data_IF_442405189123
#
_entry.id   IF_442405189123
#
_cell.length_a   1.000
_cell.length_b   1.000
_cell.length_c   1.000
_cell.angle_alpha   90.00
_cell.angle_beta   90.00
_cell.angle_gamma   90.00
#
_symmetry.space_group_name_H-M   'P 1'
#
loop_
_entity.id
_entity.type
_entity.pdbx_description
1 polymer ?
#
# COMPACT_ATOMS: atom_id res chain seq x y z
N UNK A 1 -13.89 -5.06 -0.13
CA UNK A 1 -13.62 -3.77 0.24
C UNK A 1 -13.00 -3.24 -1.14
N UNK A 2 -14.09 -2.58 -1.76
CA UNK A 2 -13.69 -1.80 -2.97
C UNK A 2 -12.59 -0.31 -2.46
N UNK A 3 -12.90 0.48 -1.76
CA UNK A 3 -12.85 1.81 -1.35
C UNK A 3 -11.43 1.53 -1.55
N UNK A 4 -9.95 0.74 -0.99
CA UNK A 4 -8.74 0.97 -0.59
C UNK A 4 -8.37 0.84 -2.70
N UNK A 5 -8.72 0.52 -3.60
CA UNK A 5 -8.65 -0.13 -4.52
C UNK A 5 -8.74 1.76 -5.46
N UNK A 6 -10.12 1.74 -5.25
CA UNK A 6 -10.67 3.37 -5.65
C UNK A 6 -9.78 4.48 -5.43
N UNK A 7 -8.78 4.29 -4.02
CA UNK A 7 -7.81 5.38 -3.97
C UNK A 7 -6.53 5.06 -4.50
N UNK A 8 -6.47 4.12 -4.79
CA UNK A 8 -5.44 3.34 -5.93
C UNK A 8 -5.44 4.12 -7.00
N UNK A 9 -6.47 3.42 -7.61
CA UNK A 9 -6.59 4.78 -8.97
C UNK A 9 -7.36 5.84 -9.44
N UNK A 10 -7.04 6.23 -8.40
CA UNK A 10 -7.53 8.37 -8.02
C UNK A 10 -6.52 8.70 -8.39
N UNK A 11 -4.91 7.55 -7.10
CA UNK A 11 -3.50 8.11 -6.82
C UNK A 11 -3.42 8.21 -8.57
N UNK A 12 -3.87 7.57 -9.34
CA UNK A 12 -3.34 7.11 -11.00
C UNK A 12 -4.15 8.26 -11.50
N UNK A 13 -5.07 8.43 -11.62
CA UNK A 13 -5.85 9.41 -12.37
C UNK A 13 -5.13 10.58 -12.42
N UNK A 14 -4.79 10.94 -10.77
CA UNK A 14 -4.06 12.05 -10.81
C UNK A 14 -2.58 12.26 -11.13
N UNK A 15 -2.11 11.45 -11.47
CA UNK A 15 -0.68 11.53 -11.54
C UNK A 15 0.41 11.15 -11.08
N UNK A 16 -0.15 10.88 -9.46
CA UNK A 16 0.46 10.96 -8.00
C UNK A 16 0.73 9.46 -7.88
N UNK A 17 0.44 8.37 -8.44
CA UNK A 17 0.85 7.08 -8.21
C UNK A 17 2.22 7.21 -8.21
N UNK A 18 3.10 7.33 -9.08
CA UNK A 18 4.79 7.52 -9.22
C UNK A 18 5.31 7.43 -8.38
N UNK A 19 4.77 8.96 -7.68
CA UNK A 19 5.43 10.10 -6.87
C UNK A 19 5.11 9.40 -5.48
N UNK A 20 4.14 8.50 -4.74
CA UNK A 20 4.03 8.13 -3.38
C UNK A 20 3.93 6.44 -3.65
N UNK A 21 4.55 5.95 -2.26
CA UNK A 21 4.41 4.48 -1.65
C UNK A 21 3.25 4.39 -1.77
N UNK A 22 2.15 3.10 -1.63
CA UNK A 22 0.99 2.82 -0.84
C UNK A 22 0.86 1.63 -0.55
N UNK A 23 0.77 1.54 0.67
CA UNK A 23 0.75 0.62 1.88
C UNK A 23 -0.72 0.24 2.34
N UNK A 24 -1.01 -1.44 2.76
CA UNK A 24 -2.16 -1.20 3.32
C UNK A 24 -2.06 -2.23 4.86
N UNK A 25 -2.94 -2.41 5.57
CA UNK A 25 -2.95 -3.13 6.25
C UNK A 25 -3.85 -3.54 7.62
N UNK A 26 -3.76 -4.57 8.73
CA UNK A 26 -5.17 -4.65 9.55
C UNK A 26 -5.76 -5.73 9.42
N UNK A 27 -6.56 -5.96 10.54
CA UNK A 27 -6.95 -7.56 10.54
C UNK A 27 -7.66 -8.17 9.42
N UNK A 28 -8.29 -6.94 8.54
CA UNK A 28 -9.44 -7.66 7.42
C UNK A 28 -8.29 -8.30 6.21
N UNK A 29 -6.94 -7.23 5.72
CA UNK A 29 -6.60 -7.45 4.58
C UNK A 29 -5.40 -8.35 4.63
N UNK A 30 -5.45 -8.76 3.46
CA UNK A 30 -3.28 -9.77 3.67
C UNK A 30 -2.89 -9.42 2.39
N UNK A 31 -1.65 -10.05 2.24
CA UNK A 31 -0.27 -9.42 1.17
C UNK A 31 -1.03 -9.77 -0.13
N UNK A 32 -1.81 -10.77 -0.17
CA UNK A 32 -2.59 -11.55 -1.98
C UNK A 32 -3.50 -10.54 -2.25
N UNK A 33 -4.45 -9.62 -1.38
CA UNK A 33 -5.32 -9.08 -1.22
C UNK A 33 -4.62 -7.42 -1.62
N UNK A 34 -3.72 -7.06 -0.93
CA UNK A 34 -2.60 -5.64 -1.18
C UNK A 34 -2.07 -5.52 -2.76
N UNK A 35 -1.77 -7.23 -2.96
CA UNK A 35 -1.24 -7.25 -4.54
C UNK A 35 -2.32 -7.06 -5.55
N UNK A 36 -3.19 -7.84 -5.07
CA UNK A 36 -4.68 -7.58 -6.25
C UNK A 36 -5.03 -6.18 -6.66
N UNK A 37 -4.53 -5.53 -5.34
CA UNK A 37 -5.48 -3.89 -5.52
C UNK A 37 -4.20 -2.99 -6.19
N UNK A 38 -3.36 -3.40 -5.94
CA UNK A 38 -1.85 -2.48 -6.80
C UNK A 38 -0.70 -2.15 -5.19
N UNK A 39 -1.63 -2.10 -4.32
CA UNK A 39 -0.55 -1.16 -3.24
C UNK A 39 0.84 -1.96 -3.09
N UNK A 40 1.95 -1.29 -3.15
CA UNK A 40 3.39 -1.57 -2.78
C UNK A 40 3.74 -2.52 -1.63
N UNK A 41 2.65 -2.78 -0.54
CA UNK A 41 3.38 -3.49 0.60
C UNK A 41 1.87 -3.75 1.64
N UNK A 42 2.28 -4.74 2.21
CA UNK A 42 1.40 -5.12 3.24
C UNK A 42 1.86 -5.25 4.82
N UNK A 43 1.04 -4.59 5.81
CA UNK A 43 1.85 -5.18 7.36
C UNK A 43 0.20 -5.88 8.00
N UNK A 44 0.78 -6.76 8.76
CA UNK A 44 -0.13 -7.56 9.66
C UNK A 44 -0.26 -6.50 10.85
N UNK A 45 0.39 -5.47 11.31
CA UNK A 45 0.00 -5.04 12.50
C UNK A 45 1.12 -3.78 12.43
N UNK A 46 0.84 -2.69 13.50
CA UNK A 46 1.27 -1.30 13.19
C UNK A 46 2.91 -1.79 13.54
N UNK A 47 3.76 -2.64 14.25
CA UNK A 47 5.18 -2.36 14.23
C UNK A 47 5.41 -3.18 13.04
N UNK A 48 4.94 -3.89 11.90
CA UNK A 48 5.42 -4.35 10.47
C UNK A 48 5.19 -2.71 9.87
N UNK A 49 4.38 -2.51 10.29
CA UNK A 49 3.83 -1.20 9.11
C UNK A 49 5.06 -0.07 9.11
N UNK A 50 5.66 -0.02 10.78
CA UNK A 50 6.85 0.86 10.39
C UNK A 50 8.07 0.40 9.77
N UNK A 51 8.04 -0.88 9.68
CA UNK A 51 9.46 -2.12 9.20
C UNK A 51 9.01 -1.80 7.44
N UNK A 52 7.83 -1.97 7.09
CA UNK A 52 7.81 -1.56 5.68
C UNK A 52 7.62 -0.65 5.40
N UNK A 53 7.45 0.54 5.71
CA UNK A 53 7.71 2.09 5.45
C UNK A 53 9.27 1.59 4.97
N UNK A 54 9.72 1.68 6.27
CA UNK A 54 11.13 1.83 6.28
C UNK A 54 12.18 1.57 5.00
N UNK A 55 11.67 0.22 4.93
CA UNK A 55 11.81 -0.88 3.57
C UNK A 55 11.45 0.01 2.31
N UNK A 56 10.38 0.34 1.91
CA UNK A 56 9.60 0.64 0.89
C UNK A 56 10.40 2.22 0.61
N UNK A 57 10.90 3.43 1.29
CA UNK A 57 11.32 4.14 1.79
C UNK A 57 12.78 4.07 1.24
N UNK A 58 13.89 3.23 1.82
CA UNK A 58 15.06 2.87 1.02
C UNK A 58 15.55 3.71 -0.15
N UNK A 59 16.45 4.31 -0.40
CA UNK A 59 16.63 4.72 -2.55
C UNK A 59 18.16 3.42 -1.90
N UNK A 60 17.55 3.24 -3.80
CA UNK A 60 18.41 2.48 -4.32
C UNK A 60 19.86 3.65 -4.95
#
# INVERSE_FOLDING_TARGET
MPQMKLVIEALSVAGLRVAVKVMVGGAPVNEKYAHDIGADGYAHDAGGGVKLAATLLQRA
#
